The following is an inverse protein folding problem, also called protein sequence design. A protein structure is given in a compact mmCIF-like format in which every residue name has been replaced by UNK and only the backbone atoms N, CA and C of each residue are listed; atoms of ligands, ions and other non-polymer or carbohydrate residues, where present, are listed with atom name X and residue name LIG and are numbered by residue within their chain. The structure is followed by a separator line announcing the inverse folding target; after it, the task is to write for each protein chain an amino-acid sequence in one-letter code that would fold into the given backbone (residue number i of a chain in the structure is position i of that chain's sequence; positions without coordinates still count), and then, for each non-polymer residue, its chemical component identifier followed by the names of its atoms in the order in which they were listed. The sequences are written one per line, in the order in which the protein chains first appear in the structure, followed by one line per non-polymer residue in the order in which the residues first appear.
data_IF_179633977776
#
_entry.id   IF_179633977776
#
_cell.length_a   1.000
_cell.length_b   1.000
_cell.length_c   1.000
_cell.angle_alpha   90.00
_cell.angle_beta   90.00
_cell.angle_gamma   90.00
#
_symmetry.space_group_name_H-M   'P 1'
#
loop_
_entity.id
_entity.type
_entity.pdbx_description
1 polymer ?
#
# COMPACT_ATOMS: atom_id res chain seq x y z
N UNK A 1 -8.53 -26.50 -8.73
CA UNK A 1 -7.88 -24.48 -8.60
C UNK A 1 -8.72 -23.83 -8.14
N UNK A 2 -8.33 -22.83 -7.12
CA UNK A 2 -9.15 -22.41 -6.17
C UNK A 2 -10.44 -20.98 -6.55
N UNK A 3 -10.18 -21.52 -7.96
CA UNK A 3 -11.42 -20.07 -8.07
C UNK A 3 -11.11 -18.82 -8.16
N UNK A 4 -12.60 -18.09 -8.37
CA UNK A 4 -12.23 -16.71 -8.01
C UNK A 4 -12.39 -16.62 -6.45
N UNK A 5 -12.65 -17.61 -5.69
CA UNK A 5 -12.37 -17.28 -4.02
C UNK A 5 -11.05 -17.39 -3.72
N UNK A 6 -9.92 -18.57 -4.25
CA UNK A 6 -8.81 -18.52 -4.49
C UNK A 6 -8.19 -16.88 -4.35
N UNK A 7 -8.90 -16.05 -5.76
CA UNK A 7 -7.78 -15.29 -6.06
C UNK A 7 -8.15 -13.84 -4.88
N UNK A 8 -8.85 -13.87 -4.21
CA UNK A 8 -8.74 -12.98 -3.19
C UNK A 8 -8.23 -12.85 -1.79
N UNK A 9 -7.96 -14.43 -1.54
CA UNK A 9 -7.56 -14.74 -0.87
C UNK A 9 -5.85 -14.90 -1.05
N UNK A 10 -5.16 -14.97 -2.49
CA UNK A 10 -4.38 -14.85 -1.89
C UNK A 10 -3.75 -13.60 -2.50
N UNK A 11 -4.18 -13.05 -2.87
CA UNK A 11 -3.87 -11.46 -3.24
C UNK A 11 -3.73 -10.45 -1.68
N UNK A 12 -4.88 -10.96 -0.64
CA UNK A 12 -5.08 -10.52 0.43
C UNK A 12 -2.96 -11.13 0.70
N UNK A 13 -3.07 -11.58 0.63
CA UNK A 13 -1.51 -12.64 1.61
C UNK A 13 -0.65 -11.83 0.84
N UNK A 14 -0.44 -11.81 -0.07
CA UNK A 14 0.63 -11.25 -1.34
C UNK A 14 0.62 -9.75 -0.45
N UNK A 15 -0.37 -8.68 -0.35
CA UNK A 15 -0.68 -7.57 0.13
C UNK A 15 -0.17 -7.27 1.24
N UNK A 16 -0.34 -8.23 2.13
CA UNK A 16 -0.12 -8.04 3.21
C UNK A 16 1.77 -8.24 3.96
N UNK A 17 1.62 -9.50 2.99
CA UNK A 17 3.52 -9.83 2.74
C UNK A 17 4.32 -8.65 2.26
N UNK A 18 3.48 -8.18 1.00
CA UNK A 18 4.26 -6.95 0.53
C UNK A 18 4.22 -5.90 1.60
N UNK A 19 3.26 -5.08 2.26
CA UNK A 19 3.50 -3.86 3.10
C UNK A 19 3.88 -4.45 4.37
N UNK A 20 4.56 -5.87 5.14
CA UNK A 20 5.05 -6.27 6.51
C UNK A 20 6.28 -5.34 6.52
N UNK A 21 6.98 -5.45 5.68
CA UNK A 21 8.29 -4.92 6.05
C UNK A 21 9.03 -3.77 4.97
N UNK A 22 8.37 -3.48 4.29
CA UNK A 22 8.39 -1.96 3.51
C UNK A 22 9.48 -2.47 2.68
N UNK A 23 10.12 -3.84 1.78
CA UNK A 23 11.54 -4.00 1.02
C UNK A 23 12.13 -5.00 2.08
N UNK A 24 11.67 -5.53 3.12
CA UNK A 24 12.20 -6.71 3.76
C UNK A 24 12.11 -7.78 3.39
N UNK A 25 12.53 -9.18 4.26
CA UNK A 25 12.75 -10.31 3.95
C UNK A 25 11.17 -10.73 3.48
N UNK A 26 9.90 -10.52 3.98
CA UNK A 26 9.05 -10.80 3.84
C UNK A 26 8.41 -10.12 2.68
N UNK A 27 8.20 -9.06 2.34
CA UNK A 27 8.16 -8.75 1.04
C UNK A 27 8.64 -8.94 -0.09
N UNK A 28 10.12 -9.32 0.06
CA UNK A 28 10.70 -10.14 -0.95
C UNK A 28 10.09 -11.86 -1.71
N UNK A 29 9.78 -12.08 -0.39
CA UNK A 29 8.86 -13.49 -0.25
C UNK A 29 7.91 -13.65 -1.24
N UNK A 30 7.19 -12.27 -0.74
CA UNK A 30 5.45 -12.43 -1.26
C UNK A 30 5.52 -11.67 -2.99
N UNK A 31 6.91 -11.18 -2.93
CA UNK A 31 6.75 -10.83 -4.38
C UNK A 31 7.55 -12.11 -5.70
N UNK A 32 8.10 -13.12 -4.67
CA UNK A 32 8.82 -13.92 -5.28
C UNK A 32 7.36 -15.18 -5.53
N UNK A 33 6.46 -15.04 -4.23
CA UNK A 33 5.34 -15.95 -4.76
C UNK A 33 4.57 -15.29 -5.85
N UNK A 34 4.33 -13.93 -5.55
CA UNK A 34 3.38 -13.52 -6.70
C UNK A 34 4.12 -13.47 -8.42
N UNK A 35 5.17 -13.49 -8.15
CA UNK A 35 5.85 -13.45 -10.16
C UNK A 35 5.69 -15.29 -10.01
N UNK A 36 6.00 -16.06 -8.89
CA UNK A 36 5.86 -17.46 -9.55
C UNK A 36 4.09 -17.78 -9.78
N UNK A 37 2.82 -16.81 -9.40
CA UNK A 37 1.58 -17.24 -9.78
C UNK A 37 1.26 -16.35 -10.92
N UNK A 38 1.96 -15.76 -11.29
CA UNK A 38 1.49 -14.84 -12.15
C UNK A 38 1.44 -15.80 -13.52
N UNK A 39 0.50 -15.32 -14.35
CA UNK A 39 0.21 -16.00 -15.35
C UNK A 39 0.24 -17.53 -15.53
N UNK A 40 0.01 -18.20 -14.11
CA UNK A 40 -0.25 -19.57 -13.79
C UNK A 40 -2.12 -19.83 -14.38
N UNK A 41 -2.62 -19.15 -14.36
CA UNK A 41 -4.19 -18.75 -14.89
C UNK A 41 -4.30 -17.41 -15.24
N UNK A 42 -5.72 -16.93 -15.62
CA UNK A 42 -5.98 -15.70 -16.02
C UNK A 42 -6.90 -15.10 -14.70
N UNK A 43 -6.45 -15.69 -13.58
CA UNK A 43 -6.58 -15.40 -12.48
C UNK A 43 -5.78 -14.32 -11.71
N UNK A 44 -4.40 -14.97 -11.84
CA UNK A 44 -3.27 -14.51 -11.10
C UNK A 44 -2.70 -14.08 -11.87
N UNK A 45 -2.18 -12.47 -11.22
CA UNK A 45 -1.60 -11.23 -11.93
C UNK A 45 -0.97 -10.55 -10.65
N UNK A 46 0.05 -9.48 -10.91
CA UNK A 46 0.36 -8.88 -10.48
C UNK A 46 -0.29 -7.51 -9.67
N UNK A 47 -1.29 -7.20 -9.97
CA UNK A 47 -1.56 -6.16 -9.16
C UNK A 47 -1.81 -5.92 -7.86
N UNK A 48 -2.07 -6.96 -7.01
CA UNK A 48 -1.88 -7.05 -5.32
C UNK A 48 -0.74 -6.53 -4.80
N UNK A 49 0.40 -6.96 -5.74
CA UNK A 49 1.52 -7.19 -5.64
C UNK A 49 2.20 -5.37 -5.79
N UNK A 50 2.09 -5.12 -7.03
CA UNK A 50 2.71 -4.12 -7.01
C UNK A 50 1.97 -2.61 -6.51
N UNK A 51 0.40 -2.71 -6.28
CA UNK A 51 -0.44 -1.82 -5.07
C UNK A 51 0.07 -1.67 -3.79
N UNK A 52 1.17 -3.24 -3.54
CA UNK A 52 1.12 -3.20 -2.08
C UNK A 52 2.19 -2.53 -1.60
N UNK A 53 3.76 -2.23 -2.79
CA UNK A 53 4.72 -1.50 -2.50
C UNK A 53 4.69 -0.22 -2.47
N UNK A 54 3.20 0.94 -3.16
CA UNK A 54 3.69 2.02 -2.80
C UNK A 54 1.90 2.46 -1.31
N UNK A 55 1.27 1.75 -1.46
CA UNK A 55 0.22 2.60 -0.77
C UNK A 55 0.69 3.09 0.74
N UNK A 56 1.68 2.18 1.66
CA UNK A 56 1.77 2.78 2.63
C UNK A 56 2.84 4.23 2.30
N UNK A 57 3.83 4.61 1.70
CA UNK A 57 4.55 5.45 1.44
C UNK A 57 3.53 6.48 0.98
N UNK A 58 2.69 6.16 0.47
CA UNK A 58 1.53 7.03 -0.34
C UNK A 58 0.74 7.82 0.87
N UNK A 59 0.23 6.55 1.87
CA UNK A 59 -0.62 6.33 2.83
C UNK A 59 0.13 8.03 4.00
N UNK A 60 1.80 7.18 4.28
CA UNK A 60 2.12 7.88 4.82
C UNK A 60 2.48 9.77 4.51
N UNK A 61 1.91 10.30 3.10
CA UNK A 61 2.07 11.18 2.52
C UNK A 61 0.64 12.00 2.44
N UNK A 62 -0.39 11.21 2.93
CA UNK A 62 -1.45 11.28 2.54
C UNK A 62 -1.65 11.86 4.30
N UNK A 63 -1.13 11.28 4.95
CA UNK A 63 -1.20 11.55 6.56
C UNK A 63 -0.31 12.90 6.76
N UNK A 64 0.81 13.01 6.50
CA UNK A 64 1.54 14.60 6.55
C UNK A 64 0.63 15.55 6.12
N UNK A 65 0.14 15.40 4.69
CA UNK A 65 -0.83 16.51 4.34
C UNK A 65 -2.31 16.36 5.35
N UNK A 66 -3.06 15.58 5.28
CA UNK A 66 -4.14 16.16 6.32
C UNK A 66 -4.00 15.82 7.68
N UNK A 67 -2.61 15.74 8.18
CA UNK A 67 -2.77 16.47 9.64
C UNK A 67 -2.93 17.47 10.18
N UNK A 68 -4.21 17.37 10.78
CA UNK A 68 -4.87 19.00 11.53
C UNK A 68 -5.76 19.42 10.74
N UNK A 69 -6.05 18.72 9.37
CA UNK A 69 -7.26 19.27 8.61
C UNK A 69 -8.35 18.76 8.71
N UNK A 70 -9.46 19.08 8.53
CA UNK A 70 -10.37 18.29 8.28
C UNK A 70 -11.26 17.71 9.86
N UNK A 71 -11.22 18.49 10.93
CA UNK A 71 -11.20 17.41 11.66
C UNK A 71 -10.27 16.23 12.33
N UNK A 72 -9.08 16.20 11.85
CA UNK A 72 -8.63 15.54 11.63
C UNK A 72 -7.27 15.59 13.12
N UNK A 73 -6.98 14.38 13.67
CA UNK A 73 -5.41 14.54 14.38
C UNK A 73 -3.97 15.65 13.88
N UNK A 74 -3.97 16.73 15.06
CA UNK A 74 -2.56 17.20 14.78
C UNK A 74 -1.71 16.77 15.42
N UNK A 75 -0.74 15.50 14.91
CA UNK A 75 0.07 14.78 15.41
C UNK A 75 1.47 14.80 15.16
N UNK A 76 1.74 15.52 13.88
CA UNK A 76 3.24 15.89 12.92
C UNK A 76 3.77 16.73 13.10
N UNK A 77 4.77 16.64 13.89
CA UNK A 77 5.87 17.58 13.93
C UNK A 77 6.40 18.35 12.36
N UNK A 78 6.72 19.52 12.91
CA UNK A 78 7.62 19.80 11.08
C UNK A 78 8.30 19.17 10.34
N UNK A 79 9.01 18.46 11.09
CA UNK A 79 10.23 17.43 10.44
C UNK A 79 9.78 16.12 10.07
N UNK A 80 8.49 15.59 11.11
CA UNK A 80 7.44 14.50 10.17
C UNK A 80 6.31 15.03 9.17
N UNK A 81 6.06 16.38 9.23
CA UNK A 81 5.47 16.51 7.56
C UNK A 81 6.51 16.60 6.37
N UNK A 82 7.66 16.79 6.65
CA UNK A 82 8.76 17.22 5.85
C UNK A 82 8.75 15.52 5.01
N UNK A 83 9.20 14.90 6.39
CA UNK A 83 9.48 13.28 5.78
C UNK A 83 8.46 12.77 5.49
N UNK A 84 7.26 12.94 6.04
CA UNK A 84 6.22 12.18 5.70
C UNK A 84 5.97 12.41 4.19
N UNK A 85 6.12 14.17 3.55
CA UNK A 85 5.68 14.47 2.27
C UNK A 85 7.18 14.23 1.34
N UNK A 86 8.03 13.89 1.65
CA UNK A 86 9.50 13.13 0.51
C UNK A 86 9.14 11.51 1.17
N UNK A 87 8.02 10.77 1.56
CA UNK A 87 7.99 9.36 1.43
C UNK A 87 6.54 9.61 0.53
N UNK A 88 5.80 10.69 -0.33
CA UNK A 88 4.80 10.61 -0.49
C UNK A 88 5.33 10.09 -2.05
N UNK A 89 6.45 10.65 -2.64
CA UNK A 89 7.52 11.15 -3.61
C UNK A 89 8.02 9.90 -3.75
N UNK A 90 8.78 9.09 -2.92
CA UNK A 90 9.32 7.62 -2.67
C UNK A 90 8.02 6.90 -3.33
N UNK A 91 6.67 6.86 -2.79
CA UNK A 91 5.75 6.18 -3.39
C UNK A 91 5.29 6.35 -4.48
N UNK A 92 5.28 7.34 -5.33
CA UNK A 92 5.20 7.72 -6.38
C UNK A 92 6.19 7.25 -7.51
N UNK A 93 7.14 6.69 -6.96
CA UNK A 93 8.00 6.04 -8.07
C UNK A 93 8.77 4.85 -7.44
N UNK A 94 8.08 4.44 -6.65
CA UNK A 94 7.87 2.58 -6.45
C UNK A 94 8.55 2.23 -5.20
N UNK A 95 9.35 3.30 -4.25
CA UNK A 95 10.01 3.21 -3.17
C UNK A 95 8.58 2.76 -2.02
N UNK A 96 8.60 1.07 -1.30
CA UNK A 96 7.98 1.43 0.04
C UNK A 96 8.52 2.03 1.60
N UNK A 97 10.23 1.72 1.24
CA UNK A 97 10.79 2.40 2.35
C UNK A 97 10.76 3.94 2.90
N UNK A 98 9.83 4.47 2.01
CA UNK A 98 9.48 5.91 2.50
C UNK A 98 8.54 5.99 3.97
N UNK A 99 7.81 4.92 4.05
CA UNK A 99 7.52 4.42 5.22
C UNK A 99 7.98 3.98 7.19
N UNK A 100 9.65 3.80 6.41
CA UNK A 100 9.84 3.46 7.50
C UNK A 100 10.22 3.61 8.70
N UNK A 101 10.77 5.32 8.59
CA UNK A 101 10.92 6.08 10.06
C UNK A 101 9.77 5.89 10.53
N UNK A 102 8.41 5.66 10.10
CA UNK A 102 6.75 5.99 11.01
C UNK A 102 7.03 4.62 11.51
N UNK A 103 7.09 3.42 10.95
CA UNK A 103 6.94 2.32 11.66
C UNK A 103 8.14 1.90 12.82
N UNK A 104 9.22 2.72 12.62
CA UNK A 104 10.72 2.41 13.79
C UNK A 104 9.95 3.44 14.76
N UNK A 105 9.02 4.46 14.49
CA UNK A 105 8.43 5.26 15.74
C UNK A 105 7.09 4.99 16.77
N UNK A 106 6.51 4.12 15.61
CA UNK A 106 5.17 3.61 15.94
C UNK A 106 4.95 1.91 15.08
N UNK A 107 5.80 1.02 15.88
CA UNK A 107 5.48 -0.37 15.44
C UNK A 107 3.95 -0.96 14.85
N UNK A 108 3.03 -0.46 15.50
CA UNK A 108 1.58 -0.32 15.29
C UNK A 108 1.14 -0.23 13.88
N UNK A 109 2.04 0.75 13.49
CA UNK A 109 1.74 0.95 12.14
C UNK A 109 2.03 0.04 10.80
N UNK A 110 3.00 -1.19 11.73
CA UNK A 110 2.73 -2.21 10.63
C UNK A 110 1.41 -2.96 9.82
N UNK A 111 0.51 -3.66 11.03
CA UNK A 111 -0.67 -3.64 10.39
C UNK A 111 -1.63 -2.95 9.89
N UNK A 112 -1.93 -1.64 10.32
CA UNK A 112 -2.12 -0.50 9.74
C UNK A 112 -1.86 -0.64 8.14
N UNK A 113 -0.36 -0.84 7.58
CA UNK A 113 0.26 -0.49 6.37
C UNK A 113 -0.75 -2.05 5.44
N UNK A 114 -0.41 -3.23 6.21
CA UNK A 114 -0.79 -4.53 5.77
C UNK A 114 -2.29 -3.95 5.66
N UNK A 115 -3.31 -3.97 6.34
CA UNK A 115 -4.73 -3.18 6.07
C UNK A 115 -4.91 -2.46 4.97
N UNK A 116 -4.56 -1.16 4.84
CA UNK A 116 -4.74 -0.46 3.74
C UNK A 116 -4.21 -1.28 2.44
N UNK A 117 -2.85 -1.94 2.27
CA UNK A 117 -2.33 -2.77 1.08
C UNK A 117 -3.61 -3.87 0.59
N UNK A 118 -4.05 -4.45 1.77
CA UNK A 118 -5.07 -5.59 1.03
C UNK A 118 -6.39 -4.73 1.00
N UNK A 119 -7.18 -3.65 1.64
CA UNK A 119 -7.74 -3.11 1.02
C UNK A 119 -7.92 -2.50 -0.61
N UNK A 120 -6.45 -1.98 -0.47
CA UNK A 120 -6.50 -1.68 -1.85
C UNK A 120 -6.29 -2.60 -3.46
N UNK A 121 -5.91 -3.47 -2.83
CA UNK A 121 -5.70 -4.96 -3.61
C UNK A 121 -6.98 -5.56 -4.15
N UNK A 122 -7.97 -5.73 -3.02
CA UNK A 122 -9.43 -6.18 -2.83
C UNK A 122 -10.00 -5.14 -3.80
N UNK A 123 -9.88 -3.83 -3.65
CA UNK A 123 -10.31 -2.82 -4.22
C UNK A 123 -10.04 -3.08 -5.87
N UNK A 124 -9.12 -3.27 -5.94
CA UNK A 124 -8.08 -3.62 -7.67
C UNK A 124 -9.05 -5.01 -7.83
N UNK A 125 -8.78 -5.71 -7.77
CA UNK A 125 -9.26 -7.17 -8.05
C UNK A 125 -11.04 -6.77 -8.43
N UNK A 126 -11.68 -6.44 -7.56
CA UNK A 126 -13.08 -5.83 -7.79
C UNK A 126 -13.69 -4.91 -9.02
N UNK A 127 -12.89 -4.16 -8.67
CA UNK A 127 -12.83 -3.06 -10.45
C UNK A 127 -12.09 -3.65 -11.73
N UNK A 128 -11.57 -5.22 -11.61
CA UNK A 128 -11.55 -5.90 -12.47
C UNK A 128 -9.74 -5.38 -12.83
N UNK A 129 -9.40 -4.68 -12.40
CA UNK A 129 -7.65 -4.31 -12.30
C UNK A 129 -6.76 -5.43 -12.94
N UNK A 130 -6.28 -5.08 -13.89
CA UNK A 130 -5.19 -6.93 -14.06
C UNK A 130 -3.41 -5.76 -14.20
N UNK A 131 -2.86 -6.01 -14.02
CA UNK A 131 -1.23 -5.88 -14.13
C UNK A 131 -0.31 -6.68 -14.20
N UNK A 132 0.39 -7.16 -15.42
CA UNK A 132 0.85 -8.70 -15.44
C UNK A 132 2.44 -8.32 -15.28
N UNK A 133 3.04 -6.99 -15.72
CA UNK A 133 4.55 -6.55 -15.52
C UNK A 133 4.72 -6.23 -14.36
N UNK A 134 5.99 -6.42 -14.07
CA UNK A 134 6.60 -5.64 -12.57
C UNK A 134 7.04 -4.95 -12.45
N UNK A 135 6.03 -4.05 -12.50
CA UNK A 135 6.45 -2.71 -12.78
C UNK A 135 5.44 -1.49 -11.95
N UNK A 136 5.80 -1.41 -10.36
CA UNK A 136 4.86 -0.31 -9.57
C UNK A 136 4.86 1.19 -10.01
N UNK A 137 3.80 1.63 -9.29
CA UNK A 137 3.91 3.27 -9.18
C UNK A 137 3.97 3.68 -10.61
N UNK A 138 4.61 4.70 -11.10
CA UNK A 138 4.16 5.43 -12.46
C UNK A 138 5.16 4.79 -13.16
N UNK A 139 5.67 3.79 -13.02
CA UNK A 139 6.07 2.84 -14.17
C UNK A 139 4.98 1.90 -14.93
N UNK A 140 4.20 0.96 -13.88
CA UNK A 140 3.01 0.73 -13.96
C UNK A 140 1.75 0.92 -14.97
N UNK A 141 0.73 1.98 -13.67
CA UNK A 141 -0.31 2.26 -13.46
C UNK A 141 -1.25 2.40 -14.90
N UNK A 142 -0.53 2.63 -16.06
CA UNK A 142 -0.52 3.91 -17.63
C UNK A 142 -0.75 2.36 -18.16
N UNK A 143 -0.36 0.91 -17.62
CA UNK A 143 0.03 -0.14 -18.70
C UNK A 143 -1.32 -0.94 -17.87
N UNK A 144 -2.08 -0.56 -16.71
CA UNK A 144 -2.86 -1.75 -16.11
C UNK A 144 -4.18 -1.61 -16.97
N UNK A 145 -4.78 -2.93 -16.94
CA UNK A 145 -5.87 -2.65 -18.09
C UNK A 145 -7.17 -1.60 -17.75
N UNK A 146 -7.52 -1.02 -16.78
CA UNK A 146 -8.02 -0.04 -15.84
C UNK A 146 -7.29 1.25 -14.65
N UNK A 147 -6.93 1.57 -15.64
CA UNK A 147 -6.05 2.73 -15.17
C UNK A 147 -6.98 3.20 -13.88
N UNK A 148 -8.41 4.45 -14.09
CA UNK A 148 -8.82 4.81 -13.20
C UNK A 148 -9.21 3.61 -11.84
N UNK A 149 -9.42 2.84 -12.21
CA UNK A 149 -9.45 1.60 -11.06
C UNK A 149 -7.87 1.37 -10.40
N UNK A 150 -7.24 1.47 -10.63
CA UNK A 150 -5.43 1.46 -9.76
C UNK A 150 -5.33 2.39 -9.37
N UNK A 151 -5.44 3.45 -9.97
CA UNK A 151 -5.33 4.82 -9.08
C UNK A 151 -6.70 5.13 -8.00
N UNK A 152 -8.03 4.58 -8.15
CA UNK A 152 -8.70 4.24 -7.13
C UNK A 152 -8.53 3.80 -5.71
N UNK A 153 -8.04 2.25 -5.84
CA UNK A 153 -7.55 1.23 -5.14
C UNK A 153 -6.29 2.05 -4.59
N UNK A 154 -5.19 2.27 -4.71
CA UNK A 154 -4.06 2.82 -4.36
C UNK A 154 -4.57 3.92 -3.84
N UNK A 155 -5.13 5.07 -4.48
CA UNK A 155 -6.01 6.07 -3.07
C UNK A 155 -6.98 5.71 -2.03
N UNK A 156 -7.85 4.73 -2.17
CA UNK A 156 -8.74 3.96 -1.09
C UNK A 156 -7.12 3.59 -0.17
N UNK A 157 -6.36 2.71 -0.53
CA UNK A 157 -5.49 1.55 0.16
C UNK A 157 -4.70 2.51 1.23
N UNK A 158 -4.35 3.63 0.10
CA UNK A 158 -3.15 4.61 1.28
C UNK A 158 -4.05 5.94 2.15
N UNK A 159 -5.57 6.09 1.89
CA UNK A 159 -6.23 6.98 2.78
C UNK A 159 -6.15 6.17 4.13
N UNK A 160 -6.60 4.80 4.07
CA UNK A 160 -6.73 3.72 5.04
C UNK A 160 -5.20 3.72 5.90
N UNK A 161 -4.35 3.59 5.35
CA UNK A 161 -3.34 3.71 5.91
C UNK A 161 -2.96 4.91 6.95
N UNK A 162 -3.50 6.16 6.12
CA UNK A 162 -3.19 7.77 6.34
C UNK A 162 -3.96 7.95 7.48
N UNK A 163 -5.27 7.55 7.42
CA UNK A 163 -6.57 7.47 8.67
C UNK A 163 -5.31 6.57 10.25
N UNK A 164 -4.97 5.64 9.68
CA UNK A 164 -4.57 5.08 10.64
C UNK A 164 -3.22 5.45 11.05
N UNK A 165 -2.23 6.55 10.74
CA UNK A 165 -1.24 6.63 10.75
C UNK A 165 -1.48 8.25 11.98
N UNK A 166 -2.53 9.02 11.20
CA UNK A 166 -3.38 9.95 12.23
C UNK A 166 -3.85 9.42 13.63
N UNK A 167 -4.62 8.11 13.63
CA UNK A 167 -5.23 7.78 14.43
C UNK A 167 -4.33 6.49 15.61
N UNK A 168 -3.72 6.21 15.30
CA UNK A 168 -2.97 5.16 16.07
C UNK A 168 -1.38 6.18 16.74
N UNK A 169 -1.60 7.33 16.07
CA UNK A 169 -0.27 8.25 17.25
C UNK A 169 -0.79 8.23 18.67
N UNK A 170 0.66 7.73 19.24
CA UNK A 170 0.76 8.02 20.55
C UNK A 170 0.25 9.67 21.49
N UNK A 171 0.65 10.50 20.51
CA UNK A 171 -0.01 11.90 20.95
C UNK A 171 -1.70 11.83 21.12
N UNK A 172 -2.34 10.99 21.02
CA UNK A 172 -3.79 10.71 20.85
C UNK A 172 -4.29 9.74 22.29
N UNK A 173 -3.62 9.13 22.68
CA UNK A 173 -3.74 8.36 23.89
C UNK A 173 -3.26 9.47 25.36
N UNK A 174 -3.24 10.77 25.36
CA UNK A 174 -3.31 11.60 26.48
C UNK A 174 -4.34 12.60 26.01
#
# INVERSE_FOLDING_TARGET
AAGATGRGFYSAMIAAGTAFDLGGPVNKAAGSAALGLNGMSETFDLTARELSIVIPSIGVGFAAFLNGRFGLPDVFSQEEKTVGSTSLLLGVIGISEGAIPFILKNPRLIPVFMTGAVAGALVAITLGVKQTLPLPAVWGWPLATNVAGYLASVFIGALICALGVLYDSPKNAR
#
